data_IF_286766013841
#
_entry.id   IF_286766013841
#
_cell.length_a   1.000
_cell.length_b   1.000
_cell.length_c   1.000
_cell.angle_alpha   90.00
_cell.angle_beta   90.00
_cell.angle_gamma   90.00
#
_symmetry.space_group_name_H-M   'P 1'
#
loop_
_entity.id
_entity.type
_entity.pdbx_description
1 polymer ?
#
# COMPACT_ATOMS: atom_id res chain seq x y z
N UNK A 1 -1.21 11.25 8.45
CA UNK A 1 -0.55 11.68 7.43
C UNK A 1 -1.34 10.68 6.43
N UNK A 2 -1.39 9.18 7.05
CA UNK A 2 -1.62 7.99 5.72
C UNK A 2 -2.78 7.59 6.45
N UNK A 3 -3.02 6.79 4.91
CA UNK A 3 -4.43 6.11 5.60
C UNK A 3 -4.07 4.24 4.82
N UNK A 4 -4.11 3.36 5.34
CA UNK A 4 -4.18 1.78 4.74
C UNK A 4 -5.31 2.04 3.81
N UNK A 5 -5.10 1.30 2.48
CA UNK A 5 -6.80 1.87 1.60
C UNK A 5 -6.81 0.03 0.82
N UNK A 6 -5.73 -0.87 1.55
CA UNK A 6 -5.92 -2.32 0.92
C UNK A 6 -4.48 -2.47 1.10
N UNK A 7 -4.55 -4.38 1.21
CA UNK A 7 -3.21 -5.74 1.59
C UNK A 7 -3.88 -6.53 0.79
N UNK A 8 -3.09 -6.26 -0.66
CA UNK A 8 -3.30 -7.24 -1.51
C UNK A 8 -2.13 -8.17 -1.04
N UNK A 9 -2.30 -9.37 -2.04
CA UNK A 9 -1.41 -11.11 -2.02
C UNK A 9 -1.15 -11.28 -3.45
N UNK A 10 0.16 -11.11 -4.12
CA UNK A 10 0.11 -11.65 -5.57
C UNK A 10 -0.98 -10.98 -6.30
N UNK A 11 -1.04 -9.51 -5.83
CA UNK A 11 -2.03 -8.42 -7.07
C UNK A 11 -3.13 -8.74 -6.37
N UNK A 12 -3.87 -9.86 -5.96
CA UNK A 12 -5.09 -9.67 -5.89
C UNK A 12 -5.60 -9.46 -3.66
N UNK A 13 -6.58 -8.25 -3.62
CA UNK A 13 -6.76 -7.99 -2.87
C UNK A 13 -7.40 -8.88 -1.25
N UNK A 14 -6.98 -9.32 -0.27
CA UNK A 14 -7.08 -9.94 0.35
C UNK A 14 -7.74 -8.65 1.96
N UNK A 15 -7.40 -7.61 1.84
CA UNK A 15 -7.94 -6.56 2.78
C UNK A 15 -8.55 -4.85 2.27
N UNK A 16 -9.36 -4.89 2.86
CA UNK A 16 -10.38 -5.10 3.85
C UNK A 16 -11.38 -6.13 3.59
N UNK A 17 -11.71 -6.39 2.42
CA UNK A 17 -12.31 -7.96 1.79
C UNK A 17 -11.58 -8.80 1.10
N UNK A 18 -11.61 -10.24 1.14
CA UNK A 18 -10.52 -11.19 1.13
C UNK A 18 -11.62 -12.59 0.04
N UNK A 19 -11.40 -13.33 -0.78
CA UNK A 19 -11.78 -14.49 -0.60
C UNK A 19 -11.12 -15.57 0.12
N UNK A 20 -12.17 -16.26 0.59
CA UNK A 20 -11.22 -17.61 1.32
C UNK A 20 -11.20 -18.73 0.83
N UNK A 21 -11.01 -18.47 -0.86
CA UNK A 21 -9.93 -19.25 -2.09
C UNK A 21 -9.08 -18.58 -2.32
N UNK A 22 -8.68 -17.30 -1.57
CA UNK A 22 -7.41 -16.96 -2.69
C UNK A 22 -5.91 -18.01 -1.55
N UNK A 23 -5.22 -18.12 -2.30
CA UNK A 23 -4.07 -18.76 -2.31
C UNK A 23 -2.51 -18.35 -1.74
N UNK A 24 -2.16 -18.00 0.19
CA UNK A 24 -1.83 -16.63 0.32
C UNK A 24 0.12 -17.46 0.50
N UNK A 25 0.88 -15.79 -0.34
CA UNK A 25 2.22 -16.69 -0.10
C UNK A 25 3.14 -15.59 1.45
N UNK A 26 3.72 -15.30 1.44
CA UNK A 26 4.05 -14.97 2.69
C UNK A 26 4.86 -13.51 1.63
N UNK A 27 4.81 -12.96 1.21
CA UNK A 27 4.73 -11.77 0.98
C UNK A 27 3.25 -10.99 0.55
N UNK A 28 3.14 -9.77 0.85
CA UNK A 28 1.99 -8.78 1.24
C UNK A 28 2.35 -7.52 0.13
N UNK A 29 1.53 -6.68 -0.35
CA UNK A 29 1.47 -5.26 -0.50
C UNK A 29 0.51 -4.73 0.68
N UNK A 30 1.13 -3.38 0.85
CA UNK A 30 0.39 -2.21 2.08
C UNK A 30 0.52 -1.33 1.32
N UNK A 31 -0.90 -1.19 1.26
CA UNK A 31 -0.97 0.31 -0.15
C UNK A 31 -1.83 1.35 1.23
N UNK A 32 -0.49 2.30 1.12
CA UNK A 32 -1.15 3.43 2.22
C UNK A 32 -1.13 5.40 1.18
N UNK A 33 -2.03 5.42 0.95
CA UNK A 33 -2.35 6.50 0.64
C UNK A 33 -2.45 7.94 1.52
N UNK A 34 -2.53 9.17 0.70
CA UNK A 34 -2.39 10.56 1.84
C UNK A 34 -4.06 10.30 1.85
N UNK A 35 -4.26 11.18 3.31
CA UNK A 35 -5.65 11.63 4.21
C UNK A 35 -5.99 12.67 3.10
N UNK A 36 -6.97 12.80 2.68
CA UNK A 36 -7.67 13.89 1.99
C UNK A 36 -6.56 14.43 0.93
N UNK A 37 -5.78 13.61 0.19
CA UNK A 37 -4.81 14.07 -0.85
C UNK A 37 -3.77 15.17 -0.52
N UNK A 38 -3.56 15.41 0.45
CA UNK A 38 -2.52 16.31 0.87
C UNK A 38 -1.30 15.51 0.61
N UNK A 39 -0.33 16.75 0.39
CA UNK A 39 1.07 16.27 -0.12
C UNK A 39 1.85 16.11 0.73
N UNK A 40 2.29 14.92 0.35
CA UNK A 40 3.73 14.17 1.26
C UNK A 40 5.19 14.64 0.71
N UNK A 41 5.66 14.69 1.57
CA UNK A 41 7.24 14.87 1.42
C UNK A 41 8.22 13.56 1.48
N UNK A 42 9.42 13.06 1.07
CA UNK A 42 10.28 12.01 0.98
C UNK A 42 10.34 11.65 2.55
N UNK A 43 10.50 12.58 3.78
CA UNK A 43 9.96 12.41 5.34
C UNK A 43 9.36 11.53 6.19
N UNK A 44 8.29 12.02 5.20
CA UNK A 44 6.73 11.41 5.78
C UNK A 44 7.00 10.11 4.90
N UNK A 45 7.44 9.60 3.97
CA UNK A 45 7.25 8.37 3.64
C UNK A 45 8.35 7.48 4.34
N UNK A 46 9.11 7.78 4.78
CA UNK A 46 10.29 7.22 5.43
C UNK A 46 10.15 6.78 7.10
N UNK A 47 9.15 8.02 7.58
CA UNK A 47 8.50 7.64 8.64
C UNK A 47 7.83 6.73 8.85
N UNK A 48 6.54 6.25 7.64
CA UNK A 48 6.00 5.52 7.73
C UNK A 48 6.98 3.86 7.45
N UNK A 49 8.06 3.80 6.50
CA UNK A 49 9.14 3.32 6.48
C UNK A 49 9.24 2.85 7.94
N UNK A 50 10.17 3.24 8.60
CA UNK A 50 10.86 3.09 9.98
C UNK A 50 9.70 2.45 11.08
N UNK A 51 8.82 3.63 11.21
CA UNK A 51 7.43 2.29 12.17
C UNK A 51 6.68 1.17 11.25
N UNK A 52 6.66 0.63 10.51
CA UNK A 52 6.50 -0.51 9.51
C UNK A 52 7.67 -1.47 10.10
N UNK A 53 8.88 -0.89 9.37
CA UNK A 53 10.25 -1.82 10.58
C UNK A 53 10.37 -2.99 11.91
N UNK A 54 9.78 -2.00 12.48
CA UNK A 54 9.67 -2.28 13.77
C UNK A 54 8.79 -3.64 14.31
N UNK A 55 7.72 -3.74 13.45
CA UNK A 55 6.93 -5.14 13.74
C UNK A 55 7.08 -6.01 12.30
N UNK A 56 7.91 -5.87 10.94
CA UNK A 56 7.81 -6.24 9.64
C UNK A 56 8.92 -5.86 8.94
N UNK A 57 9.41 -7.70 8.58
CA UNK A 57 10.01 -7.38 7.14
C UNK A 57 10.04 -7.28 5.73
N UNK A 58 10.53 -5.73 5.84
CA UNK A 58 9.79 -4.79 4.60
C UNK A 58 11.03 -5.21 3.43
N UNK A 59 10.09 -5.87 2.50
CA UNK A 59 11.09 -6.59 1.30
C UNK A 59 11.43 -5.21 -0.12
N UNK A 60 10.17 -4.59 -0.12
CA UNK A 60 10.34 -3.21 -1.37
C UNK A 60 9.43 -2.15 -0.77
N UNK A 61 9.80 -1.28 -1.23
CA UNK A 61 8.43 0.06 -0.92
C UNK A 61 8.79 0.83 -2.69
N UNK A 62 7.30 1.17 -3.00
CA UNK A 62 7.41 1.92 -4.24
C UNK A 62 6.56 3.22 -4.12
N UNK A 63 6.74 4.15 -4.54
CA UNK A 63 5.97 5.39 -4.21
C UNK A 63 4.64 5.35 -5.57
N UNK A 64 3.77 5.94 -4.73
CA UNK A 64 2.21 5.82 -5.16
C UNK A 64 2.27 7.68 -5.84
N UNK A 65 2.49 7.67 -7.02
CA UNK A 65 2.72 9.14 -7.57
C UNK A 65 1.29 9.32 -8.50
N UNK A 66 0.98 10.45 -8.78
CA UNK A 66 -0.12 11.59 -9.29
C UNK A 66 0.42 12.24 -10.33
N UNK A 67 0.26 12.61 -11.80
CA UNK A 67 0.68 13.34 -13.02
C UNK A 67 -0.92 14.06 -13.18
N UNK A 68 -0.38 15.07 -13.39
CA UNK A 68 -1.66 15.89 -13.80
C UNK A 68 -3.10 15.01 -13.24
N UNK A 69 -3.43 15.18 -12.25
CA UNK A 69 -4.46 14.82 -11.08
C UNK A 69 -4.87 13.02 -11.55
N UNK A 70 -3.71 12.35 -12.07
CA UNK A 70 -4.26 11.32 -12.55
C UNK A 70 -3.56 10.07 -12.01
N UNK A 71 -4.04 9.09 -10.91
CA UNK A 71 -3.06 7.88 -10.65
C UNK A 71 -1.74 7.23 -11.60
N UNK A 72 -0.67 7.37 -10.52
CA UNK A 72 -0.06 6.40 -11.57
C UNK A 72 0.31 4.86 -11.06
N UNK A 73 -0.43 4.48 -11.11
CA UNK A 73 -0.38 3.15 -10.72
C UNK A 73 -1.70 2.17 -10.86
N UNK A 74 -1.65 0.72 -10.97
CA UNK A 74 -2.81 0.15 -11.12
C UNK A 74 -3.10 -0.51 -9.21
N UNK A 75 -4.75 -0.64 -9.06
CA UNK A 75 -5.18 -1.17 -7.94
C UNK A 75 -4.97 -2.63 -8.44
N UNK A 76 -5.34 -3.08 -6.71
CA UNK A 76 -5.40 -4.61 -7.19
C UNK A 76 -6.45 -5.46 -7.23
N UNK A 77 -6.49 -6.44 -7.87
CA UNK A 77 -7.57 -7.30 -8.42
C UNK A 77 -8.52 -7.16 -7.05
N UNK A 78 -9.98 -6.45 -7.69
CA UNK A 78 -10.91 -7.47 -6.67
C UNK A 78 -10.73 -6.19 -5.73
N UNK A 79 -10.08 -4.70 -6.17
CA UNK A 79 -10.37 -3.28 -5.28
C UNK A 79 -11.30 -2.54 -6.19
#
# INVERSE_FOLDING_TARGET
>A
KFKMVNISNRGTQVWPTGSRFTNLVNQYNARFESVDGEPLNQQDIIGLYVSLTGDFKVCSLELLNAWDGKKAYSLAQGQ
#
